data_IF_371558543150
#
_entry.id   IF_371558543150
#
_cell.length_a   1.000
_cell.length_b   1.000
_cell.length_c   1.000
_cell.angle_alpha   90.00
_cell.angle_beta   90.00
_cell.angle_gamma   90.00
#
_symmetry.space_group_name_H-M   'P 1'
#
loop_
_entity.id
_entity.type
_entity.pdbx_description
1 polymer ?
#
# COMPACT_ATOMS: atom_id res chain seq x y z
N UNK A 1 -18.11 11.44 -11.14
CA UNK A 1 -16.58 11.02 -11.51
C UNK A 1 -16.75 9.42 -10.93
N UNK A 2 -15.98 8.27 -12.11
CA UNK A 2 -15.91 7.18 -11.27
C UNK A 2 -14.76 7.41 -10.48
N UNK A 3 -14.59 6.56 -9.37
CA UNK A 3 -13.59 6.47 -8.36
C UNK A 3 -11.93 5.86 -8.88
N UNK A 4 -11.01 6.39 -8.30
CA UNK A 4 -9.42 6.16 -8.78
C UNK A 4 -9.32 4.49 -8.33
N UNK A 5 -9.19 4.12 -9.12
CA UNK A 5 -8.60 2.32 -9.15
C UNK A 5 -7.62 2.59 -8.72
N UNK A 6 -7.01 2.51 -7.70
CA UNK A 6 -5.45 2.61 -6.54
C UNK A 6 -5.02 0.69 -6.06
N UNK A 7 -3.94 0.57 -6.60
CA UNK A 7 -3.15 -0.31 -5.84
C UNK A 7 -2.51 -0.35 -4.48
N UNK A 8 -2.60 -0.66 -3.42
CA UNK A 8 -2.37 -0.24 -2.22
C UNK A 8 -1.67 -1.49 -1.65
N UNK A 9 -0.47 -1.53 -1.34
CA UNK A 9 0.60 -2.27 -0.75
C UNK A 9 0.36 -2.28 0.48
N UNK A 10 0.35 -2.97 1.73
CA UNK A 10 0.34 -2.23 3.03
C UNK A 10 0.43 -4.12 3.89
N UNK A 11 0.93 -3.72 5.00
CA UNK A 11 0.72 -4.67 6.10
C UNK A 11 -0.50 -5.03 6.55
N UNK A 12 -0.81 -6.32 7.12
CA UNK A 12 -2.03 -6.89 7.82
C UNK A 12 -2.47 -6.13 9.46
N UNK A 13 -2.35 -4.90 9.92
CA UNK A 13 -2.46 -4.31 11.58
C UNK A 13 -3.74 -4.32 11.07
N UNK A 14 -3.86 -3.63 12.54
CA UNK A 14 -4.97 -3.41 13.11
C UNK A 14 -5.39 -1.94 12.22
N UNK A 15 -4.04 -0.94 12.60
CA UNK A 15 -4.21 0.72 11.93
C UNK A 15 -5.09 0.29 10.51
N UNK A 16 -4.61 -0.55 9.18
CA UNK A 16 -4.63 -1.09 8.01
C UNK A 16 -5.86 -1.81 7.76
N UNK A 17 -6.68 -2.85 8.64
CA UNK A 17 -7.62 -3.63 8.54
C UNK A 17 -8.73 -2.90 8.15
N UNK A 18 -9.01 -1.67 8.50
CA UNK A 18 -10.35 -1.10 8.36
C UNK A 18 -10.75 -0.33 6.87
N UNK A 19 -9.76 -0.47 6.32
CA UNK A 19 -9.73 -0.48 4.97
C UNK A 19 -10.13 -1.60 3.59
N UNK A 20 -9.19 -2.58 4.19
CA UNK A 20 -9.06 -3.89 3.58
C UNK A 20 -10.36 -4.59 3.90
N UNK A 21 -11.08 -4.43 4.80
CA UNK A 21 -12.89 -4.83 5.21
C UNK A 21 -14.04 -4.12 5.32
N UNK A 22 -13.38 -2.80 3.87
CA UNK A 22 -14.44 -2.07 3.71
C UNK A 22 -14.88 -1.13 4.82
N UNK A 23 -14.18 -1.26 5.98
CA UNK A 23 -15.25 -0.46 6.93
C UNK A 23 -14.52 1.11 7.29
N UNK A 24 -13.84 1.56 6.60
CA UNK A 24 -13.30 2.67 6.07
C UNK A 24 -12.91 2.96 4.87
N UNK A 25 -13.66 4.14 3.81
CA UNK A 25 -13.34 4.50 2.77
C UNK A 25 -12.45 5.38 2.51
N UNK A 26 -11.62 5.50 1.63
CA UNK A 26 -11.23 6.72 0.63
C UNK A 26 -11.88 7.26 -0.06
N UNK A 27 -12.60 8.74 0.34
CA UNK A 27 -13.09 9.10 -0.70
C UNK A 27 -12.35 9.16 -2.36
N UNK A 28 -13.06 8.96 -3.10
CA UNK A 28 -12.85 8.79 -4.60
C UNK A 28 -11.91 7.99 -5.08
N UNK A 29 -11.98 6.77 -4.23
CA UNK A 29 -10.90 5.96 -4.44
C UNK A 29 -11.37 4.37 -3.79
N UNK A 30 -11.56 3.90 -5.40
CA UNK A 30 -11.30 2.06 -5.13
C UNK A 30 -10.36 0.87 -4.72
N UNK A 31 -10.20 0.95 -3.70
CA UNK A 31 -8.64 0.46 -3.66
C UNK A 31 -8.39 -0.61 -3.78
N UNK A 32 -7.36 -1.57 -4.30
CA UNK A 32 -7.00 -2.98 -4.50
C UNK A 32 -6.19 -3.05 -3.62
N UNK A 33 -6.42 -3.50 -2.65
CA UNK A 33 -5.52 -3.49 -1.21
C UNK A 33 -4.63 -5.19 -1.07
N UNK A 34 -3.16 -5.08 -1.02
CA UNK A 34 -2.77 -6.19 -1.64
C UNK A 34 -1.82 -6.31 0.52
N UNK A 35 -2.07 -7.27 0.88
CA UNK A 35 -1.54 -7.51 2.29
C UNK A 35 -0.09 -8.86 2.58
N UNK A 36 0.92 -7.60 2.08
CA UNK A 36 2.20 -7.96 2.01
C UNK A 36 3.22 -8.02 3.59
N UNK A 37 3.92 -9.03 3.43
CA UNK A 37 5.23 -8.91 4.65
C UNK A 37 6.03 -7.71 4.05
N UNK A 38 6.80 -6.61 5.02
CA UNK A 38 7.42 -5.49 4.38
C UNK A 38 8.81 -6.30 3.94
N UNK A 39 9.34 -7.62 3.74
CA UNK A 39 10.41 -7.97 2.94
C UNK A 39 10.11 -8.04 1.24
N UNK A 40 8.61 -8.61 1.30
CA UNK A 40 7.98 -8.43 -0.60
C UNK A 40 7.61 -6.95 -0.66
N UNK A 41 7.17 -6.41 0.56
CA UNK A 41 6.35 -5.00 -0.24
C UNK A 41 7.74 -3.95 -0.79
N UNK A 42 8.64 -4.11 0.26
CA UNK A 42 10.09 -3.30 -0.16
C UNK A 42 10.57 -3.21 -1.08
N UNK A 43 10.55 -4.97 -1.73
CA UNK A 43 11.26 -5.24 -2.76
C UNK A 43 11.10 -4.77 -3.89
N UNK A 44 9.50 -5.06 -4.26
CA UNK A 44 8.40 -4.99 -5.34
C UNK A 44 8.48 -3.21 -5.41
N UNK A 45 8.32 -2.42 -4.34
CA UNK A 45 8.25 -1.43 -4.39
C UNK A 45 10.11 -0.54 -4.81
N UNK A 46 10.65 -0.66 -4.26
CA UNK A 46 11.81 -0.16 -4.38
C UNK A 46 12.70 -0.71 -5.82
N UNK A 47 12.55 -1.88 -6.22
CA UNK A 47 13.19 -2.28 -7.24
C UNK A 47 12.26 -1.85 -8.57
N UNK A 48 10.92 -2.16 -8.64
CA UNK A 48 9.73 -2.30 -9.82
C UNK A 48 8.74 -1.04 -9.81
N UNK A 49 9.20 -0.56 -8.81
CA UNK A 49 7.61 0.56 -8.29
C UNK A 49 6.08 0.38 -8.62
N UNK A 50 6.24 -1.17 -8.38
CA UNK A 50 5.20 -2.19 -8.23
C UNK A 50 3.55 -1.84 -7.93
N UNK A 51 3.48 -0.38 -7.08
CA UNK A 51 1.73 -0.19 -6.83
C UNK A 51 1.96 1.16 -6.42
N UNK A 52 0.59 2.10 -6.83
CA UNK A 52 0.52 3.36 -6.44
C UNK A 52 0.95 3.69 -5.62
N UNK A 53 0.44 3.08 -4.24
CA UNK A 53 0.57 3.32 -3.00
C UNK A 53 1.10 2.14 -2.07
N UNK A 54 2.50 2.35 -1.06
CA UNK A 54 2.93 1.22 -0.68
C UNK A 54 3.36 1.95 1.16
N UNK A 55 3.14 1.09 1.59
CA UNK A 55 3.91 1.37 3.03
C UNK A 55 5.20 1.16 3.22
N UNK A 56 5.92 1.80 3.41
CA UNK A 56 7.80 1.81 3.64
C UNK A 56 8.32 2.06 5.01
N UNK A 57 9.58 1.64 4.90
CA UNK A 57 10.69 2.31 5.83
C UNK A 57 11.13 3.43 5.51
N UNK A 58 10.92 4.95 6.15
CA UNK A 58 11.50 5.92 5.96
C UNK A 58 13.08 5.45 6.17
N UNK A 59 13.84 4.65 7.22
CA UNK A 59 15.16 4.55 7.03
C UNK A 59 15.63 3.33 5.75
N UNK A 60 15.20 2.82 5.12
CA UNK A 60 14.84 1.43 3.89
C UNK A 60 15.24 2.96 2.71
N UNK A 61 13.88 3.64 2.36
CA UNK A 61 13.53 4.82 1.41
C UNK A 61 14.90 5.68 1.29
N UNK A 62 15.34 5.83 2.85
CA UNK A 62 16.41 6.74 2.37
C UNK A 62 17.59 6.51 2.17
N UNK A 63 18.21 5.64 2.37
CA UNK A 63 19.18 4.60 1.92
C UNK A 63 19.08 4.31 0.19
N UNK A 64 17.83 4.05 -0.13
CA UNK A 64 17.54 3.38 -1.39
C UNK A 64 17.74 4.35 -2.61
N UNK A 65 18.16 5.12 -2.56
CA UNK A 65 18.76 5.82 -3.55
C UNK A 65 20.28 5.40 -4.66
#
# INVERSE_FOLDING_TARGET
>A
MSDLTLSLAMGNYDRTRAIVDGRVKIDGVDPVPMLLSPEEMFFRAFRHQAFDISELSLSSYSISV
#
